data_IF_901815998589
#
_entry.id   IF_901815998589
#
_cell.length_a   1.000
_cell.length_b   1.000
_cell.length_c   1.000
_cell.angle_alpha   90.00
_cell.angle_beta   90.00
_cell.angle_gamma   90.00
#
_symmetry.space_group_name_H-M   'P 1'
#
loop_
_entity.id
_entity.type
_entity.pdbx_description
1 polymer ?
#
# COMPACT_ATOMS: atom_id res chain seq x y z
N UNK A 1 2.53 3.07 -12.43
CA UNK A 1 1.89 4.30 -11.39
C UNK A 1 0.15 3.78 -10.97
N UNK A 2 -0.63 3.66 -9.94
CA UNK A 2 -1.88 3.86 -10.11
C UNK A 2 -2.56 5.17 -9.93
N UNK A 3 -1.79 5.95 -9.87
CA UNK A 3 -2.47 7.62 -9.96
C UNK A 3 -2.81 7.95 -11.63
N UNK A 4 -1.72 7.33 -12.69
CA UNK A 4 -2.06 7.82 -13.56
C UNK A 4 -3.43 6.92 -14.56
N UNK A 5 -4.47 6.62 -13.66
CA UNK A 5 -5.71 5.44 -14.04
C UNK A 5 -6.59 6.69 -13.45
N UNK A 6 -7.37 7.55 -14.17
CA UNK A 6 -8.48 8.58 -14.11
C UNK A 6 -9.46 8.15 -13.21
N UNK A 7 -9.67 8.71 -12.50
CA UNK A 7 -10.54 8.43 -10.96
C UNK A 7 -9.74 7.58 -9.59
N UNK A 8 -8.72 7.15 -9.90
CA UNK A 8 -8.15 6.56 -8.47
C UNK A 8 -7.31 7.71 -8.16
N UNK A 9 -7.20 7.71 -6.85
CA UNK A 9 -6.59 8.58 -6.02
C UNK A 9 -5.73 7.76 -4.78
N UNK A 10 -4.85 8.05 -4.21
CA UNK A 10 -4.04 7.11 -3.32
C UNK A 10 -3.82 8.48 -2.11
N UNK A 11 -4.22 7.96 -0.92
CA UNK A 11 -4.32 8.62 0.30
C UNK A 11 -3.10 8.22 0.72
N UNK A 12 -2.85 8.67 1.60
CA UNK A 12 -1.54 8.61 2.43
C UNK A 12 -1.27 8.53 3.84
N UNK A 13 -0.77 7.88 4.35
CA UNK A 13 -0.79 7.09 5.86
C UNK A 13 0.65 7.37 6.20
N UNK A 14 0.83 8.13 7.03
CA UNK A 14 2.38 8.55 7.69
C UNK A 14 3.17 8.59 6.17
N UNK A 15 2.74 9.95 5.84
CA UNK A 15 3.75 10.09 4.67
C UNK A 15 4.34 9.20 3.08
N UNK A 16 3.52 8.39 3.46
CA UNK A 16 3.40 7.19 2.30
C UNK A 16 1.98 6.48 1.62
N UNK A 17 2.04 6.94 0.26
CA UNK A 17 0.72 6.45 -0.40
C UNK A 17 0.58 5.08 -0.07
N UNK A 18 -0.60 4.60 1.12
CA UNK A 18 -0.49 3.47 1.19
C UNK A 18 -2.20 2.94 1.25
N UNK A 19 -2.93 3.43 0.45
CA UNK A 19 -4.07 3.61 0.75
C UNK A 19 -4.77 3.79 -0.69
N UNK A 20 -5.74 3.29 -1.28
CA UNK A 20 -6.37 3.94 -2.73
C UNK A 20 -7.82 3.82 -2.95
N UNK A 21 -8.51 5.24 -3.21
CA UNK A 21 -9.54 5.48 -3.24
C UNK A 21 -10.19 5.87 -4.73
N UNK A 22 -11.13 5.15 -5.45
CA UNK A 22 -11.40 5.23 -6.74
C UNK A 22 -13.07 5.79 -6.57
N UNK A 23 -12.76 6.61 -7.33
CA UNK A 23 -14.24 7.61 -7.58
C UNK A 23 -14.70 7.94 -7.01
N UNK A 24 -14.31 8.73 -5.62
CA UNK A 24 -14.88 9.04 -4.72
C UNK A 24 -15.27 7.64 -3.58
N UNK A 25 -14.99 6.84 -3.73
CA UNK A 25 -15.22 5.46 -2.62
C UNK A 25 -14.21 5.54 -2.57
N UNK A 26 -14.19 5.63 -0.39
CA UNK A 26 -12.78 5.75 0.26
C UNK A 26 -12.54 4.17 0.03
N UNK A 27 -11.02 4.05 0.52
CA UNK A 27 -10.20 2.39 0.97
C UNK A 27 -10.77 1.26 1.05
N UNK A 28 -11.95 1.43 1.89
CA UNK A 28 -12.63 0.02 2.68
C UNK A 28 -13.89 -0.22 1.51
N UNK A 29 -13.74 0.11 0.71
CA UNK A 29 -15.18 0.30 -0.01
C UNK A 29 -14.83 -0.85 -1.69
N UNK A 30 -13.38 -1.06 -1.93
CA UNK A 30 -12.59 -1.73 -2.90
C UNK A 30 -12.14 -2.62 -2.84
N UNK A 31 -11.95 -3.62 -3.43
CA UNK A 31 -11.43 -5.17 -3.39
C UNK A 31 -10.19 -5.25 -3.90
N UNK A 32 -9.64 -5.37 -2.93
CA UNK A 32 -8.05 -5.49 -3.16
C UNK A 32 -7.48 -7.20 -3.61
N UNK A 33 -7.30 -7.71 -4.50
CA UNK A 33 -7.42 -8.73 -4.76
C UNK A 33 -5.72 -9.06 -5.19
N UNK A 34 -4.90 -10.18 -5.09
CA UNK A 34 -3.66 -10.61 -5.95
C UNK A 34 -3.80 -11.81 -6.41
N UNK A 35 -3.64 -11.51 -7.26
CA UNK A 35 -4.03 -13.00 -8.74
C UNK A 35 -5.24 -13.21 -8.92
N UNK A 36 -6.13 -12.48 -8.83
CA UNK A 36 -7.43 -12.79 -8.12
C UNK A 36 -8.14 -13.27 -7.02
N UNK A 37 -7.35 -13.35 -5.98
CA UNK A 37 -7.26 -14.30 -4.34
C UNK A 37 -7.88 -12.80 -3.31
N UNK A 38 -7.98 -12.56 -2.62
CA UNK A 38 -8.53 -11.79 -1.67
C UNK A 38 -7.65 -12.47 -0.54
N UNK A 39 -6.96 -11.21 -0.23
CA UNK A 39 -5.65 -11.53 0.86
C UNK A 39 -6.13 -10.96 1.97
N UNK A 40 -6.03 -11.65 3.29
CA UNK A 40 -6.94 -11.56 4.52
C UNK A 40 -6.47 -10.41 5.47
N UNK A 41 -6.75 -9.48 5.71
CA UNK A 41 -6.29 -8.50 6.38
C UNK A 41 -5.69 -8.47 7.84
N UNK A 42 -5.09 -7.86 8.71
CA UNK A 42 -4.33 -8.04 9.64
C UNK A 42 -5.22 -7.10 10.71
N UNK A 43 -5.78 -5.64 9.62
CA UNK A 43 -6.57 -4.66 10.96
C UNK A 43 -7.48 -4.51 11.06
N UNK A 44 -8.21 -5.71 10.60
CA UNK A 44 -9.74 -5.81 10.99
C UNK A 44 -10.53 -5.12 10.72
N UNK A 45 -10.67 -3.71 9.45
CA UNK A 45 -11.21 -3.24 8.72
C UNK A 45 -10.89 -4.10 7.25
N UNK A 46 -11.53 -3.51 6.02
CA UNK A 46 -11.50 -3.74 4.79
C UNK A 46 -10.52 -3.15 3.68
N UNK A 47 -9.50 -2.38 4.44
CA UNK A 47 -8.36 -1.47 4.19
C UNK A 47 -7.26 -2.04 3.57
N UNK A 48 -6.81 -1.87 2.07
CA UNK A 48 -5.21 -3.03 2.33
C UNK A 48 -4.50 -1.91 2.11
N UNK A 49 -3.03 -2.27 2.62
CA UNK A 49 -1.95 -1.11 2.59
C UNK A 49 -1.20 -1.85 1.64
N UNK A 50 -0.86 -1.23 0.67
CA UNK A 50 0.04 -1.15 -0.19
C UNK A 50 1.21 -0.93 0.06
N UNK A 51 1.76 -0.51 1.05
CA UNK A 51 3.14 -0.18 1.36
C UNK A 51 3.77 -1.45 1.58
N UNK A 52 2.93 -2.77 1.87
CA UNK A 52 3.81 -3.78 2.51
C UNK A 52 3.63 -5.11 1.27
N UNK A 53 3.60 -4.06 -0.11
CA UNK A 53 3.49 -4.77 -1.39
C UNK A 53 5.04 -4.41 -2.28
N UNK A 54 5.82 -5.37 -1.92
CA UNK A 54 7.11 -4.86 -3.14
C UNK A 54 6.64 -4.26 -4.57
N UNK A 55 7.09 -3.58 -4.96
CA UNK A 55 6.53 -2.66 -6.49
C UNK A 55 7.21 -4.27 -7.30
N UNK A 56 8.67 -4.33 -6.67
CA UNK A 56 9.22 -5.39 -7.88
C UNK A 56 8.76 -6.85 -7.93
N UNK A 57 7.64 -7.19 -7.29
CA UNK A 57 6.88 -8.48 -7.46
C UNK A 57 5.33 -8.21 -8.10
N UNK A 58 5.40 -7.16 -8.24
CA UNK A 58 3.97 -6.42 -9.02
C UNK A 58 4.52 -6.81 -10.79
N UNK A 59 3.50 -7.17 -11.54
CA UNK A 59 3.91 -7.35 -13.26
C UNK A 59 2.86 -6.11 -13.78
N UNK A 60 1.47 -6.04 -13.03
CA UNK A 60 0.91 -5.25 -13.52
C UNK A 60 -0.41 -4.87 -12.50
N UNK A 61 -1.32 -4.00 -12.34
CA UNK A 61 -2.27 -3.61 -11.82
C UNK A 61 -3.95 -3.46 -12.76
N UNK A 62 -4.98 -4.49 -12.47
CA UNK A 62 -5.87 -4.27 -13.44
C UNK A 62 -6.83 -3.88 -12.62
N UNK A 63 -7.61 -2.77 -13.01
CA UNK A 63 -8.83 -1.61 -12.21
C UNK A 63 -10.10 -2.04 -12.34
N UNK A 64 -11.14 -2.63 -12.20
CA UNK A 64 -12.55 -2.77 -12.64
C UNK A 64 -13.50 -1.69 -11.44
N UNK A 65 -13.58 -0.45 -12.59
CA UNK A 65 -14.87 0.34 -12.02
C UNK A 65 -15.79 0.11 -12.12
N UNK A 66 -16.76 -1.18 -12.45
CA UNK A 66 -17.69 -1.97 -12.96
C UNK A 66 -17.47 -3.04 -12.70
N UNK A 67 -18.39 -3.85 -11.77
CA UNK A 67 -18.90 -5.18 -11.80
C UNK A 67 -18.65 -5.97 -12.76
N UNK A 68 -17.89 -7.32 -12.88
CA UNK A 68 -17.73 -8.18 -13.80
C UNK A 68 -18.02 -9.29 -13.20
N UNK A 69 -18.77 -10.11 -13.55
CA UNK A 69 -19.16 -11.44 -12.97
C UNK A 69 -18.09 -12.33 -12.88
N UNK A 70 -17.00 -12.21 -14.05
CA UNK A 70 -15.78 -13.35 -13.42
C UNK A 70 -14.86 -12.40 -12.87
N UNK A 71 -15.03 -11.64 -11.93
CA UNK A 71 -14.15 -11.16 -10.92
C UNK A 71 -15.06 -11.21 -9.59
N UNK A 72 -14.15 -11.81 -8.68
CA UNK A 72 -14.53 -11.50 -7.53
C UNK A 72 -15.47 -10.49 -6.92
N UNK A 73 -16.32 -10.26 -6.47
CA UNK A 73 -17.18 -9.47 -5.98
C UNK A 73 -17.11 -9.13 -4.44
N UNK A 74 -17.06 -7.54 -3.99
CA UNK A 74 -16.96 -7.01 -2.78
C UNK A 74 -16.18 -5.68 -2.32
N UNK A 75 -16.28 -5.17 -3.77
CA UNK A 75 -15.69 -3.78 -3.54
C UNK A 75 -17.21 -3.14 -4.18
N UNK A 76 -17.30 -1.92 -3.64
CA UNK A 76 -18.57 -1.03 -3.99
C UNK A 76 -18.13 -0.27 -5.12
N UNK A 77 -16.97 0.38 -4.79
CA UNK A 77 -16.23 1.62 -5.58
C UNK A 77 -15.36 0.90 -6.56
N UNK A 78 -14.74 -0.19 -6.34
CA UNK A 78 -13.85 -0.81 -7.74
C UNK A 78 -13.10 -2.36 -7.40
N UNK A 79 -13.00 -3.60 -8.27
CA UNK A 79 -12.17 -4.31 -7.54
C UNK A 79 -10.66 -3.97 -8.34
N UNK A 80 -9.96 -3.84 -7.69
CA UNK A 80 -8.21 -3.59 -7.86
C UNK A 80 -7.48 -5.07 -7.72
N UNK A 81 -7.04 -5.49 -8.70
CA UNK A 81 -6.40 -6.77 -9.03
C UNK A 81 -4.68 -6.64 -9.29
N UNK A 82 -4.17 -6.86 -8.24
CA UNK A 82 -2.62 -7.01 -8.87
C UNK A 82 -2.23 -8.37 -9.56
N UNK A 83 -1.29 -8.29 -10.80
CA UNK A 83 -1.01 -9.53 -11.27
C UNK A 83 0.85 -9.52 -10.91
N UNK A 84 1.58 -10.56 -10.19
CA UNK A 84 2.38 -10.92 -9.95
C UNK A 84 3.29 -11.38 -10.95
N UNK A 85 4.64 -11.58 -11.19
CA UNK A 85 5.36 -12.38 -12.25
C UNK A 85 4.87 -13.67 -12.01
N UNK A 86 4.81 -14.19 -13.39
CA UNK A 86 4.85 -15.59 -13.70
C UNK A 86 5.25 -15.71 -14.79
N UNK A 87 6.49 -17.05 -14.77
CA UNK A 87 7.24 -17.16 -15.69
C UNK A 87 7.19 -17.39 -16.40
N UNK A 88 5.78 -17.83 -16.89
CA UNK A 88 4.94 -18.62 -18.24
C UNK A 88 4.65 -17.51 -19.23
N UNK A 89 4.42 -16.58 -18.25
CA UNK A 89 3.72 -15.19 -18.78
C UNK A 89 4.80 -14.65 -20.22
N UNK A 90 6.24 -14.94 -19.44
CA UNK A 90 7.90 -14.68 -19.83
C UNK A 90 8.12 -15.39 -20.12
N UNK A 91 8.60 -16.25 -20.73
CA UNK A 91 9.91 -17.38 -21.02
C UNK A 91 11.45 -16.60 -21.27
N UNK A 92 12.32 -17.92 -20.91
CA UNK A 92 13.49 -17.76 -20.32
C UNK A 92 13.68 -17.48 -19.38
N UNK A 93 15.44 -16.83 -18.98
CA UNK A 93 15.65 -16.21 -17.87
C UNK A 93 15.54 -14.94 -17.69
N UNK A 94 15.16 -14.39 -16.63
CA UNK A 94 15.24 -12.92 -16.11
C UNK A 94 15.46 -13.02 -14.54
N UNK A 95 16.43 -12.24 -14.41
CA UNK A 95 16.94 -11.81 -13.43
C UNK A 95 16.86 -10.19 -12.99
N UNK A 96 16.51 -9.97 -11.81
CA UNK A 96 16.44 -8.43 -11.80
C UNK A 96 16.86 -8.42 -10.73
N UNK A 97 17.93 -7.62 -9.79
CA UNK A 97 18.27 -6.89 -8.28
C UNK A 97 18.36 -5.51 -8.56
N UNK A 98 17.90 -4.89 -7.29
CA UNK A 98 17.50 -3.38 -7.00
C UNK A 98 17.83 -3.38 -6.00
N UNK A 99 18.75 -2.45 -5.59
CA UNK A 99 18.85 -1.37 -4.42
C UNK A 99 18.69 -0.16 -4.18
N UNK A 100 17.96 0.48 -3.12
CA UNK A 100 17.72 1.49 -3.10
C UNK A 100 18.14 2.37 -1.96
N UNK A 101 18.50 2.97 -1.92
CA UNK A 101 18.47 4.16 -0.62
C UNK A 101 17.54 5.12 -0.46
N UNK A 102 16.56 5.87 0.66
CA UNK A 102 15.68 6.65 0.84
C UNK A 102 16.18 7.12 1.85
N UNK A 103 16.59 8.52 1.90
CA UNK A 103 17.14 9.56 2.46
C UNK A 103 15.19 10.11 3.19
N UNK A 104 15.14 9.78 4.43
CA UNK A 104 14.12 10.75 5.15
C UNK A 104 14.17 11.75 5.98
N UNK A 105 13.66 12.89 5.37
CA UNK A 105 14.62 14.73 5.55
C UNK A 105 12.86 15.13 7.34
N UNK A 106 12.45 13.55 7.01
CA UNK A 106 10.90 14.09 8.15
C UNK A 106 11.36 13.72 9.75
N UNK A 107 12.31 13.27 9.88
CA UNK A 107 13.31 12.67 10.84
C UNK A 107 13.90 13.64 11.27
N UNK A 108 14.83 14.51 13.05
CA UNK A 108 15.06 15.14 13.32
C UNK A 108 16.60 14.93 12.92
N UNK A 109 17.24 13.91 12.85
CA UNK A 109 17.78 13.00 12.47
C UNK A 109 18.46 12.88 11.08
N UNK A 110 17.68 12.25 10.37
CA UNK A 110 17.84 12.09 8.98
C UNK A 110 18.36 10.23 8.75
N UNK A 111 17.23 10.08 8.55
CA UNK A 111 17.58 8.46 8.49
C UNK A 111 17.55 8.01 7.06
N UNK A 112 18.75 7.52 6.67
CA UNK A 112 19.01 6.68 5.64
C UNK A 112 18.52 5.19 5.61
N UNK A 113 17.88 4.84 4.73
CA UNK A 113 16.87 3.72 5.19
C UNK A 113 17.22 3.08 3.63
N UNK A 114 17.61 1.89 3.80
CA UNK A 114 18.22 0.69 2.90
C UNK A 114 17.02 -0.01 2.45
N UNK A 115 16.68 -0.39 1.10
CA UNK A 115 16.30 -0.91 0.29
C UNK A 115 16.61 -2.02 -0.61
N UNK A 116 16.51 -3.30 -0.48
CA UNK A 116 17.15 -4.23 -1.79
C UNK A 116 15.63 -5.19 -1.90
N UNK A 117 16.23 -5.14 -3.01
CA UNK A 117 15.07 -6.15 -3.73
C UNK A 117 15.58 -7.17 -4.72
N UNK A 118 15.05 -8.06 -4.88
CA UNK A 118 15.54 -8.98 -6.43
C UNK A 118 14.68 -10.35 -6.64
N UNK A 119 14.74 -10.37 -7.67
CA UNK A 119 13.28 -11.23 -8.87
C UNK A 119 14.38 -12.46 -9.54
N UNK A 120 14.43 -13.63 -9.41
CA UNK A 120 14.95 -14.76 -9.95
C UNK A 120 13.07 -15.46 -10.61
N UNK A 121 13.68 -15.55 -11.78
CA UNK A 121 12.58 -16.23 -12.52
C UNK A 121 13.48 -16.99 -13.96
N UNK A 122 12.71 -18.21 -14.48
CA UNK A 122 13.55 -19.14 -15.29
C UNK A 122 12.64 -20.28 -15.91
N UNK A 123 12.86 -20.13 -16.88
CA UNK A 123 11.23 -21.39 -17.65
C UNK A 123 12.24 -22.65 -18.13
N UNK A 124 11.60 -23.85 -18.12
CA UNK A 124 12.63 -24.72 -18.36
C UNK A 124 11.25 -26.20 -19.13
N UNK A 125 12.24 -27.65 -19.77
CA UNK A 125 10.98 -27.82 -20.76
C UNK A 125 10.36 -27.41 -21.44
N UNK A 126 11.38 -26.87 -22.59
CA UNK A 126 10.30 -25.96 -23.77
C UNK A 126 8.79 -24.80 -23.29
N UNK A 127 9.59 -24.29 -21.97
CA UNK A 127 8.70 -23.34 -21.93
C UNK A 127 6.88 -24.30 -20.65
N UNK A 128 7.57 -25.11 -20.51
CA UNK A 128 6.60 -25.99 -19.33
C UNK A 128 6.36 -25.76 -18.50
N UNK A 129 7.28 -25.43 -17.82
CA UNK A 129 7.49 -25.49 -16.31
C UNK A 129 8.27 -24.15 -16.13
N UNK A 130 8.12 -23.34 -14.75
CA UNK A 130 8.49 -22.23 -14.39
C UNK A 130 8.85 -22.04 -12.78
N UNK A 131 10.01 -21.34 -12.65
CA UNK A 131 9.77 -21.19 -11.11
C UNK A 131 10.60 -19.68 -11.48
N UNK A 132 9.52 -18.90 -10.39
CA UNK A 132 9.83 -17.46 -9.62
C UNK A 132 10.33 -17.45 -8.48
N UNK A 133 11.49 -16.48 -8.05
CA UNK A 133 11.66 -16.58 -6.85
C UNK A 133 11.50 -14.66 -6.65
N UNK A 134 11.16 -14.24 -5.83
CA UNK A 134 11.15 -12.61 -4.91
C UNK A 134 11.28 -12.59 -3.63
N UNK A 135 12.13 -11.30 -3.86
CA UNK A 135 12.81 -11.13 -2.10
C UNK A 135 12.75 -9.63 -2.10
N UNK A 136 12.25 -9.26 -0.91
CA UNK A 136 12.22 -7.64 -1.03
C UNK A 136 12.86 -6.98 0.50
N UNK A 137 13.61 -6.77 1.03
CA UNK A 137 14.08 -6.40 2.07
C UNK A 137 13.94 -4.87 2.26
N UNK A 138 13.03 -4.16 3.05
CA UNK A 138 12.97 -2.63 3.12
C UNK A 138 13.04 -2.50 5.01
N UNK A 139 13.91 -1.44 5.13
CA UNK A 139 13.45 -0.75 6.73
C UNK A 139 13.30 0.60 6.73
N UNK A 140 12.08 0.92 7.21
CA UNK A 140 11.74 2.30 7.02
C UNK A 140 11.48 2.91 8.46
N UNK A 141 12.21 4.20 8.50
CA UNK A 141 11.81 4.87 9.70
C UNK A 141 11.43 6.11 9.05
N UNK A 142 10.10 6.63 9.29
CA UNK A 142 9.95 7.89 9.48
C UNK A 142 8.89 8.46 9.94
N UNK A 143 8.84 10.10 10.12
CA UNK A 143 8.81 10.97 11.15
C UNK A 143 7.52 11.57 10.65
N UNK A 144 6.38 11.62 11.13
CA UNK A 144 5.22 12.51 10.73
C UNK A 144 4.37 13.54 11.58
N UNK A 145 4.73 14.68 11.78
CA UNK A 145 4.21 16.17 12.25
C UNK A 145 3.12 16.15 11.95
N UNK A 146 2.02 16.08 12.48
CA UNK A 146 0.30 16.22 12.29
C UNK A 146 -0.25 16.56 13.30
N UNK A 147 -0.74 17.94 12.84
CA UNK A 147 -1.76 18.38 13.80
C UNK A 147 -3.09 18.31 13.31
N UNK A 148 -3.67 17.37 14.60
CA UNK A 148 -5.06 16.89 14.62
C UNK A 148 -6.27 17.69 14.91
N UNK A 149 -7.05 18.93 14.47
CA UNK A 149 -8.29 19.42 15.33
C UNK A 149 -9.53 18.90 15.15
N UNK A 150 -9.38 17.63 16.56
CA UNK A 150 -11.11 16.88 16.29
C UNK A 150 -12.21 17.75 17.02
N UNK A 151 -12.82 17.97 16.41
CA UNK A 151 -14.38 18.23 16.63
C UNK A 151 -14.11 19.73 17.17
N UNK A 152 -13.64 20.54 16.86
CA UNK A 152 -14.19 22.04 17.66
C UNK A 152 -13.52 21.84 18.62
N UNK A 153 -13.61 23.37 19.43
CA UNK A 153 -12.69 23.89 20.82
C UNK A 153 -14.58 23.19 22.21
N UNK A 154 -13.85 22.16 22.49
CA UNK A 154 -14.53 21.42 23.32
C UNK A 154 -14.06 22.36 24.48
N UNK A 155 -15.43 23.08 25.80
CA UNK A 155 -15.26 22.97 26.60
C UNK A 155 -14.22 22.33 27.99
N UNK A 156 -13.30 22.59 28.22
CA UNK A 156 -12.70 21.98 29.19
C UNK A 156 -13.32 22.52 30.61
N UNK A 157 -13.60 21.12 30.89
CA UNK A 157 -14.07 20.95 31.98
C UNK A 157 -12.59 21.09 33.35
N UNK A 158 -12.76 21.88 34.10
CA UNK A 158 -11.68 22.46 34.59
C UNK A 158 -11.22 21.20 35.60
N UNK A 159 -11.93 20.18 35.54
CA UNK A 159 -11.45 18.80 36.31
C UNK A 159 -10.69 18.13 35.82
N UNK A 160 -10.49 18.19 34.09
CA UNK A 160 -9.88 16.93 33.56
C UNK A 160 -8.41 17.52 33.29
N UNK A 161 -7.61 17.32 33.91
CA UNK A 161 -6.25 17.74 33.22
C UNK A 161 -5.45 16.85 31.78
N UNK A 162 -6.40 15.89 31.36
CA UNK A 162 -6.26 15.37 30.43
C UNK A 162 -5.89 15.78 28.74
N UNK A 163 -6.24 17.10 28.72
CA UNK A 163 -6.24 17.58 27.33
C UNK A 163 -6.14 19.05 27.36
N UNK A 164 -4.62 19.48 27.73
CA UNK A 164 -4.01 21.10 27.82
C UNK A 164 -4.99 22.18 28.68
N UNK A 165 -5.70 21.63 29.77
CA UNK A 165 -6.50 22.42 30.56
C UNK A 165 -5.83 23.46 31.20
N UNK A 166 -5.72 24.46 31.24
CA UNK A 166 -5.20 25.62 31.36
C UNK A 166 -5.51 25.83 32.98
N UNK A 167 -5.25 25.68 33.66
CA UNK A 167 -5.22 25.37 35.44
C UNK A 167 -5.97 26.89 35.60
N UNK A 168 -7.25 26.07 36.37
CA UNK A 168 -7.92 27.71 37.09
C UNK A 168 -7.03 28.52 37.67
N UNK A 169 -7.00 29.48 37.28
CA UNK A 169 -5.81 30.73 37.77
C UNK A 169 -4.72 31.35 37.25
N UNK A 170 -4.65 30.88 36.23
CA UNK A 170 -3.15 31.11 34.94
C UNK A 170 -4.02 32.40 34.21
#
# INVERSE_FOLDING_TARGET
SLQRITGVSIDRAGGEGSRVTVRGFGPANNLITINGRQLPNTTGDRTFDFANVASESVSGVQVYKTSDASVTSGGIGATINLTTNRPLNSPGIKASFGVKAVDDQSTDEGSITPEVSGLYSQTFGDDKFGISISGSYQDRESGMQQFIQDQGYRASDYTNTGWGGVPAGA
#
